data_IF_934827186333
#
_entry.id   IF_934827186333
#
_cell.length_a   1.000
_cell.length_b   1.000
_cell.length_c   1.000
_cell.angle_alpha   90.00
_cell.angle_beta   90.00
_cell.angle_gamma   90.00
#
_symmetry.space_group_name_H-M   'P 1'
#
loop_
_entity.id
_entity.type
_entity.pdbx_description
1 polymer ?
#
# COMPACT_ATOMS: atom_id res chain seq x y z
N UNK A 1 12.01 -24.85 44.26
CA UNK A 1 11.73 -26.02 43.27
C UNK A 1 13.24 -27.14 42.71
N UNK A 2 13.82 -27.02 42.53
CA UNK A 2 15.31 -27.41 41.92
C UNK A 2 15.57 -28.63 42.61
N UNK A 3 15.32 -29.42 44.12
CA UNK A 3 15.32 -30.29 45.39
C UNK A 3 14.44 -31.53 44.52
N UNK A 4 13.73 -31.28 43.84
CA UNK A 4 12.88 -32.75 43.27
C UNK A 4 13.47 -33.61 42.09
N UNK A 5 14.40 -33.37 41.45
CA UNK A 5 14.69 -34.02 40.14
C UNK A 5 15.81 -34.80 41.17
N UNK A 6 16.41 -35.21 41.82
CA UNK A 6 17.82 -35.33 42.63
C UNK A 6 17.20 -37.01 43.12
N UNK A 7 15.91 -37.25 43.50
CA UNK A 7 15.13 -38.71 43.81
C UNK A 7 14.38 -39.16 42.67
N UNK A 8 14.69 -39.04 41.82
CA UNK A 8 14.01 -39.99 40.70
C UNK A 8 15.10 -40.48 39.75
N UNK A 9 16.27 -40.74 39.87
CA UNK A 9 17.09 -41.36 39.15
C UNK A 9 17.61 -40.96 37.86
N UNK A 10 16.38 -39.23 37.05
CA UNK A 10 17.18 -39.31 36.16
C UNK A 10 18.67 -38.29 35.98
N UNK A 11 19.31 -38.55 35.09
CA UNK A 11 20.76 -38.26 35.32
C UNK A 11 20.60 -37.12 34.20
N UNK A 12 21.66 -36.33 34.91
CA UNK A 12 21.50 -34.82 34.49
C UNK A 12 22.10 -34.82 32.70
N UNK A 13 22.48 -35.64 32.57
CA UNK A 13 22.71 -35.68 30.87
C UNK A 13 21.84 -36.28 30.19
N UNK A 14 20.31 -36.38 30.63
CA UNK A 14 19.21 -37.37 29.94
C UNK A 14 18.16 -35.58 30.10
N UNK A 15 18.36 -35.08 30.92
CA UNK A 15 17.71 -34.05 31.19
C UNK A 15 18.63 -33.07 29.71
N UNK A 16 19.97 -32.72 29.62
CA UNK A 16 20.83 -31.94 28.67
C UNK A 16 20.14 -32.47 27.31
N UNK A 17 20.41 -34.04 27.04
CA UNK A 17 20.12 -34.60 26.00
C UNK A 17 18.14 -33.91 25.26
N UNK A 18 17.36 -34.21 25.90
CA UNK A 18 16.03 -33.49 25.64
C UNK A 18 16.33 -32.45 25.52
N UNK A 19 17.07 -31.60 26.26
CA UNK A 19 16.78 -30.07 25.68
C UNK A 19 17.44 -29.75 24.71
N UNK A 20 18.55 -30.17 24.09
CA UNK A 20 18.93 -30.21 22.53
C UNK A 20 17.92 -30.83 21.52
N UNK A 21 17.62 -32.08 21.94
CA UNK A 21 16.48 -32.15 20.89
C UNK A 21 15.50 -30.85 21.11
N UNK A 22 14.71 -30.39 21.94
CA UNK A 22 13.80 -29.75 21.62
C UNK A 22 14.57 -28.48 21.32
N UNK A 23 15.66 -28.10 21.70
CA UNK A 23 16.00 -26.66 20.95
C UNK A 23 16.18 -26.75 19.06
N UNK A 24 16.81 -28.10 18.97
CA UNK A 24 17.25 -28.81 16.95
C UNK A 24 16.19 -28.92 16.45
N UNK A 25 14.60 -28.86 17.12
CA UNK A 25 13.84 -28.55 16.66
C UNK A 25 12.42 -27.97 16.65
N UNK A 26 12.86 -26.47 17.32
CA UNK A 26 12.31 -25.39 17.19
C UNK A 26 13.63 -24.74 15.91
N UNK A 27 15.01 -25.13 15.60
CA UNK A 27 15.34 -24.39 14.80
C UNK A 27 15.07 -24.80 13.20
N UNK A 28 14.63 -26.46 13.50
CA UNK A 28 14.51 -27.05 12.05
C UNK A 28 12.74 -26.75 11.68
N UNK A 29 12.07 -26.29 12.55
CA UNK A 29 10.69 -25.50 12.47
C UNK A 29 10.62 -23.79 12.22
N UNK A 30 11.35 -23.39 12.70
CA UNK A 30 12.09 -21.62 12.08
C UNK A 30 12.48 -21.97 10.44
N UNK A 31 13.40 -22.43 10.47
CA UNK A 31 14.02 -22.93 8.91
C UNK A 31 12.93 -23.20 7.73
N UNK A 32 11.69 -23.71 8.07
CA UNK A 32 10.94 -23.97 7.76
C UNK A 32 10.07 -22.69 7.38
N UNK A 33 10.02 -21.82 8.02
CA UNK A 33 9.33 -19.93 7.98
C UNK A 33 10.35 -19.46 7.27
N UNK A 34 11.95 -19.68 7.22
CA UNK A 34 12.47 -18.62 6.65
C UNK A 34 12.24 -19.01 4.72
N UNK A 35 11.01 -19.98 4.56
CA UNK A 35 10.71 -19.68 2.90
C UNK A 35 9.69 -18.32 2.82
N UNK A 36 10.27 -17.07 3.24
CA UNK A 36 10.02 -15.85 3.20
C UNK A 36 8.54 -15.65 3.43
N UNK A 37 7.87 -14.35 3.31
CA UNK A 37 6.78 -14.11 3.83
C UNK A 37 6.56 -14.18 1.99
N UNK A 38 5.08 -15.08 2.38
CA UNK A 38 4.68 -14.91 0.90
C UNK A 38 4.46 -14.04 -0.12
N UNK A 39 4.85 -14.16 -1.38
CA UNK A 39 4.42 -13.22 -2.40
C UNK A 39 2.94 -12.54 -2.10
N UNK A 40 2.18 -13.45 -1.72
CA UNK A 40 1.12 -13.40 -1.66
C UNK A 40 0.82 -11.33 -0.52
N UNK A 41 1.23 -12.06 0.50
CA UNK A 41 1.45 -10.80 1.72
C UNK A 41 2.15 -9.43 1.12
N UNK A 42 3.45 -9.82 0.53
CA UNK A 42 4.05 -8.71 -0.33
C UNK A 42 3.31 -7.95 -1.51
N UNK A 43 2.09 -8.74 -2.36
CA UNK A 43 1.47 -8.09 -3.05
C UNK A 43 0.14 -7.34 -2.37
N UNK A 44 0.02 -7.96 -1.51
CA UNK A 44 -1.25 -7.69 -0.32
C UNK A 44 -1.16 -5.68 0.11
N UNK A 45 0.64 -5.69 0.61
CA UNK A 45 1.49 -4.84 1.35
C UNK A 45 1.38 -3.92 0.05
N UNK A 46 2.04 -4.43 -0.94
CA UNK A 46 2.21 -3.77 -1.90
C UNK A 46 0.70 -3.03 -3.09
N UNK A 47 -0.06 -3.73 -2.70
CA UNK A 47 -1.66 -3.34 -3.24
C UNK A 47 -2.51 -2.52 -2.45
N UNK A 48 -1.93 -2.37 -1.51
CA UNK A 48 -1.83 -1.03 -0.17
C UNK A 48 -1.81 0.35 -0.43
N UNK A 49 -0.44 -0.01 -1.72
CA UNK A 49 0.29 1.31 -2.18
C UNK A 49 -0.11 1.44 -3.56
N UNK A 50 -1.08 0.20 -4.11
CA UNK A 50 -1.44 0.86 -5.39
C UNK A 50 -2.24 2.07 -5.10
N UNK A 51 -1.97 3.76 -4.88
CA UNK A 51 -2.94 4.72 -4.80
C UNK A 51 -4.14 4.68 -5.94
N UNK A 52 -5.67 4.51 -5.57
CA UNK A 52 -6.57 4.61 -6.70
C UNK A 52 -6.23 5.59 -7.62
N UNK A 53 -6.49 5.17 -8.81
CA UNK A 53 -6.11 6.40 -10.06
C UNK A 53 -7.87 6.66 -11.08
N UNK A 54 -7.69 7.66 -11.97
CA UNK A 54 -9.06 7.79 -12.59
C UNK A 54 -8.56 6.95 -13.96
N UNK A 55 -9.51 6.82 -14.62
CA UNK A 55 -9.10 6.20 -15.82
C UNK A 55 -8.82 7.56 -16.85
N UNK A 56 -7.48 7.29 -17.31
CA UNK A 56 -7.24 9.14 -17.83
C UNK A 56 -7.51 8.68 -18.45
N UNK A 57 -7.60 7.61 -19.91
CA UNK A 57 -7.94 7.58 -21.02
C UNK A 57 -9.36 7.92 -21.53
N UNK A 58 -10.33 8.14 -20.01
CA UNK A 58 -11.26 8.98 -20.51
C UNK A 58 -11.64 10.39 -20.23
N UNK A 59 -10.29 11.17 -19.66
CA UNK A 59 -10.48 11.95 -19.73
C UNK A 59 -9.48 12.76 -20.86
N UNK A 60 -10.27 14.17 -21.02
CA UNK A 60 -9.59 14.53 -22.52
C UNK A 60 -7.98 14.95 -22.24
N UNK A 61 -7.34 14.87 -23.44
CA UNK A 61 -6.10 15.99 -23.22
C UNK A 61 -5.96 17.12 -23.31
N UNK A 62 -5.12 17.38 -22.60
CA UNK A 62 -4.87 18.69 -22.20
C UNK A 62 -5.15 19.20 -20.86
N UNK A 63 -6.14 17.40 -19.96
CA UNK A 63 -6.08 17.95 -18.58
C UNK A 63 -5.20 16.68 -18.03
N UNK A 64 -4.17 17.45 -17.35
CA UNK A 64 -3.25 16.97 -16.48
C UNK A 64 -3.61 16.17 -15.40
N UNK A 65 -4.91 16.75 -14.61
CA UNK A 65 -5.22 16.36 -13.19
C UNK A 65 -6.60 16.26 -12.89
N UNK A 66 -6.77 15.58 -11.79
CA UNK A 66 -8.46 15.42 -11.45
C UNK A 66 -8.55 15.49 -10.14
N UNK A 67 -9.71 15.98 -9.48
CA UNK A 67 -10.02 15.94 -8.43
C UNK A 67 -11.41 15.68 -8.31
N UNK A 68 -11.87 15.76 -7.23
CA UNK A 68 -13.75 15.54 -6.28
C UNK A 68 -14.15 17.05 -5.63
N UNK A 69 -14.83 17.07 -5.73
CA UNK A 69 -15.75 18.56 -4.88
C UNK A 69 -16.20 17.84 -3.82
N UNK A 70 -16.49 18.57 -2.16
CA UNK A 70 -16.93 18.33 -1.05
C UNK A 70 -18.33 17.82 -1.52
N UNK A 71 -19.31 18.19 -2.90
CA UNK A 71 -20.45 17.36 -3.15
C UNK A 71 -20.28 16.33 -4.35
N UNK A 72 -19.25 15.70 -4.06
CA UNK A 72 -18.76 14.28 -4.69
C UNK A 72 -19.08 14.69 -6.43
N UNK A 73 -18.69 15.56 -6.87
CA UNK A 73 -18.33 16.21 -8.26
C UNK A 73 -16.72 16.32 -8.60
N UNK A 74 -16.78 15.47 -9.80
CA UNK A 74 -15.43 15.25 -10.28
C UNK A 74 -15.07 16.36 -11.58
N UNK A 75 -13.53 16.85 -11.31
CA UNK A 75 -13.69 17.60 -12.44
C UNK A 75 -11.79 17.68 -12.87
N UNK A 76 -11.67 18.00 -14.04
CA UNK A 76 -10.92 17.66 -14.90
C UNK A 76 -10.31 18.88 -14.75
N UNK A 77 -8.36 19.31 -14.55
CA UNK A 77 -7.96 20.43 -14.44
C UNK A 77 -6.70 20.11 -15.51
N UNK A 78 -6.14 21.40 -16.19
CA UNK A 78 -5.20 21.68 -17.15
C UNK A 78 -3.56 22.22 -16.45
N UNK A 79 -3.92 22.34 -15.20
CA UNK A 79 -3.22 22.73 -14.27
C UNK A 79 -3.35 22.42 -12.66
N UNK A 80 -2.36 22.55 -11.63
CA UNK A 80 -2.55 22.43 -10.25
C UNK A 80 -3.30 22.83 -10.02
N UNK A 81 -5.12 22.03 -9.50
CA UNK A 81 -5.56 23.19 -8.53
C UNK A 81 -5.36 22.79 -7.19
N UNK A 82 -5.76 23.89 -6.71
CA UNK A 82 -5.59 24.50 -5.23
C UNK A 82 -6.60 23.98 -4.31
N UNK A 83 -7.13 23.03 -3.01
CA UNK A 83 -8.32 23.60 -2.39
C UNK A 83 -8.14 24.77 -2.05
N UNK A 84 -9.68 25.58 -2.72
CA UNK A 84 -10.11 26.32 -1.68
C UNK A 84 -11.77 26.32 -1.63
N UNK A 85 -11.73 25.71 0.14
CA UNK A 85 -13.20 25.82 0.44
C UNK A 85 -14.35 25.87 0.08
N UNK A 86 -15.14 25.13 -0.90
CA UNK A 86 -15.74 24.04 -0.47
C UNK A 86 -15.18 22.96 -2.20
N UNK A 87 -13.81 23.34 -2.70
CA UNK A 87 -14.19 23.19 -4.20
C UNK A 87 -12.69 22.93 -4.20
N UNK A 88 -11.99 22.19 -5.60
CA UNK A 88 -10.46 22.46 -6.14
C UNK A 88 -10.53 23.46 -7.16
N UNK A 89 -9.67 24.59 -7.07
CA UNK A 89 -9.68 25.75 -7.95
C UNK A 89 -8.38 25.83 -8.51
N UNK A 90 -8.00 26.07 -9.70
CA UNK A 90 -7.23 26.78 -10.65
C UNK A 90 -6.70 27.90 -9.92
N UNK A 91 -5.63 28.66 -9.16
CA UNK A 91 -5.30 29.75 -9.10
C UNK A 91 -4.68 30.23 -10.49
N UNK A 92 -4.40 31.61 -10.29
CA UNK A 92 -4.17 32.45 -11.27
C UNK A 92 -4.74 32.52 -12.74
N UNK A 93 -4.25 33.61 -13.73
CA UNK A 93 -5.12 33.60 -15.05
C UNK A 93 -5.31 32.52 -16.08
N UNK A 94 -6.49 32.20 -16.66
CA UNK A 94 -6.22 31.38 -17.66
C UNK A 94 -6.45 29.79 -17.47
N UNK A 95 -7.11 29.39 -16.46
CA UNK A 95 -7.12 27.94 -15.59
C UNK A 95 -8.51 27.43 -16.18
N UNK A 96 -8.51 26.04 -16.96
CA UNK A 96 -9.71 25.73 -17.33
C UNK A 96 -9.74 24.18 -16.79
N UNK A 97 -11.40 23.92 -16.51
CA UNK A 97 -11.59 22.85 -16.08
C UNK A 97 -12.88 22.19 -16.58
N UNK A 98 -13.21 21.09 -16.55
CA UNK A 98 -14.49 20.42 -17.13
C UNK A 98 -15.07 19.28 -16.37
N UNK A 99 -16.10 19.33 -16.42
CA UNK A 99 -16.68 18.10 -15.65
C UNK A 99 -16.62 16.94 -15.61
N UNK A 100 -15.82 15.73 -15.38
CA UNK A 100 -15.16 14.29 -15.29
C UNK A 100 -16.42 13.67 -14.56
N UNK A 101 -15.82 11.69 -14.59
CA UNK A 101 -16.36 10.95 -14.04
C UNK A 101 -16.16 10.70 -12.84
N UNK A 102 -16.53 10.78 -11.81
CA UNK A 102 -16.63 10.29 -10.40
C UNK A 102 -15.50 8.80 -10.07
N UNK A 103 -15.05 8.11 -11.56
CA UNK A 103 -14.70 6.95 -11.20
C UNK A 103 -14.67 5.82 -10.18
N UNK A 104 -15.93 5.71 -9.72
CA UNK A 104 -16.28 5.44 -8.09
C UNK A 104 -15.51 5.89 -6.85
N UNK A 105 -14.88 6.93 -6.83
CA UNK A 105 -13.88 7.41 -5.60
C UNK A 105 -14.79 7.66 -4.83
N UNK A 106 -13.93 7.00 -3.33
CA UNK A 106 -14.99 7.00 -2.30
C UNK A 106 -14.17 7.60 -1.39
N UNK A 107 -13.29 7.66 -1.20
CA UNK A 107 -12.66 8.09 0.39
C UNK A 107 -12.30 10.04 0.44
N UNK A 108 -11.84 10.60 0.70
CA UNK A 108 -12.16 12.00 1.41
C UNK A 108 -11.31 12.79 0.16
N UNK A 109 -12.46 13.81 -0.51
CA UNK A 109 -12.20 14.43 -1.57
C UNK A 109 -11.24 15.48 -1.39
N UNK A 110 -10.50 15.86 0.08
CA UNK A 110 -9.14 16.47 0.01
C UNK A 110 -8.51 15.52 -0.55
N UNK A 111 -8.00 14.14 -0.56
CA UNK A 111 -7.34 13.46 -0.89
C UNK A 111 -7.11 13.01 -2.24
N UNK A 112 -8.44 13.23 -3.07
CA UNK A 112 -8.92 13.05 -4.46
C UNK A 112 -7.77 13.52 -5.47
N UNK A 113 -7.30 14.54 -5.19
CA UNK A 113 -6.19 15.04 -6.41
C UNK A 113 -5.48 14.22 -6.99
N UNK A 114 -5.63 13.74 -8.02
CA UNK A 114 -4.65 13.21 -8.82
C UNK A 114 -3.56 13.96 -10.34
N UNK A 115 -2.49 13.56 -10.41
CA UNK A 115 -2.16 13.81 -11.81
C UNK A 115 -1.73 12.64 -12.82
N UNK A 116 -2.08 13.16 -13.84
CA UNK A 116 -1.90 12.37 -15.20
C UNK A 116 -0.02 11.53 -15.23
N UNK A 117 -0.06 10.31 -15.14
CA UNK A 117 1.11 9.82 -15.56
C UNK A 117 1.63 10.09 -16.60
N UNK A 118 3.00 11.16 -16.79
CA UNK A 118 3.33 11.05 -17.82
C UNK A 118 4.20 9.94 -18.27
N UNK A 119 3.48 9.74 -20.02
CA UNK A 119 3.83 8.40 -20.79
C UNK A 119 5.32 8.79 -20.86
N UNK A 120 6.28 7.74 -20.38
CA UNK A 120 7.57 7.71 -21.18
C UNK A 120 7.26 7.12 -22.30
N UNK A 121 7.30 7.76 -23.13
CA UNK A 121 7.35 7.60 -24.68
C UNK A 121 8.59 6.99 -24.86
N UNK A 122 8.99 5.50 -24.58
CA UNK A 122 9.92 4.76 -24.69
C UNK A 122 10.74 5.35 -26.44
N UNK A 123 11.16 6.40 -26.23
CA UNK A 123 12.20 6.23 -27.91
C UNK A 123 13.16 5.18 -27.68
N UNK A 124 12.90 4.26 -28.11
CA UNK A 124 13.80 3.10 -28.44
C UNK A 124 13.97 3.07 -30.08
N UNK A 125 14.81 4.41 -30.53
CA UNK A 125 15.24 4.42 -31.74
C UNK A 125 16.81 4.12 -32.08
#
# INVERSE_FOLDING_TARGET
MALKIAESGVSVDICAGLGWRYADAMQAEADKRQGGVPEAILKASNSSQLEWQPDWDKIPDGFDWWAMDKKGKAHCFDREPVIDSPEWVVVGSNGNYQSSLTFNYQDDWRDSLRKRPEMEVERNG
#
